data_IF_082263039271
#
_entry.id   IF_082263039271
#
_cell.length_a   1.000
_cell.length_b   1.000
_cell.length_c   1.000
_cell.angle_alpha   90.00
_cell.angle_beta   90.00
_cell.angle_gamma   90.00
#
_symmetry.space_group_name_H-M   'P 1'
#
loop_
_entity.id
_entity.type
_entity.pdbx_description
1 polymer ?
#
# COMPACT_ATOMS: atom_id res chain seq x y z
N UNK A 1 12.76 -1.52 -5.19
CA UNK A 1 11.33 -0.18 -5.82
C UNK A 1 10.97 0.34 -5.77
N UNK A 2 9.45 -0.06 -5.71
CA UNK A 2 8.28 0.62 -5.00
C UNK A 2 8.34 1.44 -3.67
N UNK A 3 9.04 0.49 -2.85
CA UNK A 3 9.36 1.03 -1.12
C UNK A 3 10.88 1.67 -1.53
N UNK A 4 11.42 2.25 -2.20
CA UNK A 4 12.22 3.74 -2.16
C UNK A 4 11.75 4.51 -2.77
N UNK A 5 10.66 4.16 -3.86
CA UNK A 5 10.22 5.56 -4.15
C UNK A 5 9.34 6.22 -3.20
N UNK A 6 9.01 5.63 -2.11
CA UNK A 6 7.38 6.45 -1.26
C UNK A 6 8.07 7.44 -0.32
N UNK A 7 9.58 7.32 0.48
CA UNK A 7 10.12 8.83 0.76
C UNK A 7 10.39 9.61 -0.37
N UNK A 8 10.98 8.97 -1.62
CA UNK A 8 11.28 10.25 -2.58
C UNK A 8 10.10 11.03 -3.19
N UNK A 9 8.94 10.36 -3.26
CA UNK A 9 7.70 11.14 -3.44
C UNK A 9 6.69 11.68 -2.87
N UNK A 10 6.95 11.53 -1.11
CA UNK A 10 6.22 11.72 -0.28
C UNK A 10 4.68 11.09 0.28
N UNK A 11 4.74 9.71 -0.61
CA UNK A 11 3.99 8.59 -0.43
C UNK A 11 4.15 7.94 0.98
N UNK A 12 2.94 8.14 1.93
CA UNK A 12 3.02 7.91 3.29
C UNK A 12 1.96 6.60 3.51
N UNK A 13 0.89 5.88 2.64
CA UNK A 13 0.38 4.72 3.01
C UNK A 13 -0.40 4.17 1.86
N UNK A 14 -0.34 4.57 1.01
CA UNK A 14 -0.90 3.84 -0.58
C UNK A 14 -0.41 4.73 -1.78
N UNK A 15 -0.67 3.84 -2.93
CA UNK A 15 0.20 4.31 -4.39
C UNK A 15 0.32 3.61 -5.34
N UNK A 16 -0.01 4.22 -6.31
CA UNK A 16 0.52 3.31 -7.82
C UNK A 16 2.04 4.08 -8.20
N UNK A 17 2.57 3.12 -8.50
CA UNK A 17 4.12 3.47 -9.77
C UNK A 17 3.64 2.62 -11.00
N UNK A 18 3.43 4.04 -12.05
CA UNK A 18 3.95 3.35 -13.37
C UNK A 18 5.75 3.25 -14.10
N UNK A 19 5.51 2.25 -14.37
CA UNK A 19 7.06 1.86 -14.32
C UNK A 19 7.30 1.07 -15.87
N UNK A 20 8.28 1.76 -16.57
CA UNK A 20 8.73 1.04 -18.05
C UNK A 20 9.92 0.60 -18.12
N UNK A 21 10.10 -0.63 -18.44
CA UNK A 21 11.40 -2.07 -19.06
C UNK A 21 12.01 -1.48 -20.32
N UNK A 22 12.66 -1.21 -20.10
CA UNK A 22 14.16 -1.10 -21.35
C UNK A 22 14.29 -2.94 -21.60
N UNK A 23 15.06 -2.61 -22.65
CA UNK A 23 15.63 -4.33 -22.92
C UNK A 23 16.87 -4.61 -22.30
N UNK A 24 17.29 -4.11 -21.70
CA UNK A 24 18.08 -4.55 -20.26
C UNK A 24 17.81 -4.97 -19.20
N UNK A 25 16.28 -4.97 -18.95
CA UNK A 25 15.65 -5.20 -17.82
C UNK A 25 15.80 -3.97 -17.26
N UNK A 26 16.11 -2.70 -17.39
CA UNK A 26 16.01 -1.72 -16.07
C UNK A 26 14.71 -0.60 -16.29
N UNK A 27 14.49 -0.66 -14.88
CA UNK A 27 13.24 -0.11 -15.05
C UNK A 27 13.03 1.25 -14.71
N UNK A 28 12.20 2.30 -15.48
CA UNK A 28 12.01 3.90 -15.34
C UNK A 28 11.04 4.27 -14.32
N UNK A 29 10.56 4.97 -13.77
CA UNK A 29 9.73 5.67 -13.06
C UNK A 29 8.78 6.11 -14.31
N UNK A 30 7.04 6.41 -14.57
CA UNK A 30 6.84 7.12 -15.52
C UNK A 30 5.82 8.24 -14.53
N UNK A 31 5.08 7.29 -13.58
CA UNK A 31 4.26 8.23 -13.11
C UNK A 31 3.93 7.45 -11.24
N UNK A 32 4.07 8.50 -10.83
CA UNK A 32 3.81 8.02 -9.18
C UNK A 32 2.08 8.88 -8.87
N UNK A 33 1.41 8.15 -8.82
CA UNK A 33 0.27 8.59 -8.20
C UNK A 33 -0.13 8.22 -6.47
N UNK A 34 -0.13 9.44 -5.95
CA UNK A 34 -0.61 9.51 -4.53
C UNK A 34 -2.42 9.22 -4.22
N UNK A 35 -3.12 9.08 -5.54
CA UNK A 35 -4.18 8.96 -5.20
C UNK A 35 -5.11 7.89 -6.59
N UNK A 36 -4.55 6.61 -7.00
CA UNK A 36 -5.00 5.86 -7.98
C UNK A 36 -6.37 5.83 -7.70
N UNK A 37 -6.85 5.31 -8.71
CA UNK A 37 -8.76 5.17 -8.53
C UNK A 37 -8.55 3.87 -8.08
N UNK A 38 -9.70 3.34 -7.31
CA UNK A 38 -9.62 1.98 -6.90
C UNK A 38 -10.27 0.30 -8.28
N UNK A 39 -9.85 0.87 -9.42
CA UNK A 39 -10.62 0.34 -10.22
C UNK A 39 -9.72 -1.26 -10.38
N UNK A 40 -10.49 -2.56 -11.49
CA UNK A 40 -10.17 -3.76 -11.86
C UNK A 40 -8.29 -3.99 -11.91
N UNK A 41 -7.80 -2.65 -12.61
CA UNK A 41 -6.56 -3.45 -12.96
C UNK A 41 -5.67 -3.30 -11.56
N UNK A 42 -5.89 -1.70 -11.11
CA UNK A 42 -5.46 -1.42 -9.51
C UNK A 42 -5.28 -3.14 -8.80
N UNK A 43 -6.39 -3.39 -8.46
CA UNK A 43 -6.77 -4.28 -7.78
C UNK A 43 -5.98 -5.62 -8.01
N UNK A 44 -5.83 -5.55 -9.15
CA UNK A 44 -4.94 -6.99 -9.98
C UNK A 44 -3.86 -7.33 -9.10
N UNK A 45 -3.07 -6.52 -9.15
CA UNK A 45 -1.66 -6.38 -8.44
C UNK A 45 -1.78 -6.76 -6.65
N UNK A 46 -3.09 -6.55 -6.39
CA UNK A 46 -3.24 -7.34 -5.07
C UNK A 46 -4.07 -8.66 -4.95
N UNK A 47 -4.38 -8.91 -5.88
CA UNK A 47 -4.98 -10.31 -5.92
C UNK A 47 -4.14 -11.55 -5.60
N UNK A 48 -2.35 -11.62 -5.56
CA UNK A 48 -1.35 -12.02 -5.61
C UNK A 48 -1.20 -12.17 -4.12
N UNK A 49 -1.87 -10.75 -3.29
CA UNK A 49 -1.15 -11.16 -1.86
C UNK A 49 -2.61 -11.80 -1.48
N UNK A 50 -3.62 -12.67 -1.83
CA UNK A 50 -4.81 -12.53 -1.59
C UNK A 50 -5.67 -11.60 -1.07
N UNK A 51 -5.29 -10.48 -1.61
CA UNK A 51 -6.17 -9.10 -0.69
C UNK A 51 -7.35 -8.85 -1.90
N UNK A 52 -8.66 -8.99 -1.71
CA UNK A 52 -9.70 -8.11 -2.69
C UNK A 52 -10.15 -6.57 -2.09
N UNK A 53 -10.70 -6.01 -2.65
CA UNK A 53 -11.27 -4.81 -2.48
C UNK A 53 -11.15 -4.63 -1.03
N UNK A 54 -11.92 -5.28 -0.49
CA UNK A 54 -12.31 -5.06 1.11
C UNK A 54 -10.58 -5.01 1.82
N UNK A 55 -10.01 -6.31 1.91
CA UNK A 55 -8.94 -6.11 2.28
C UNK A 55 -8.02 -4.66 1.65
N UNK A 56 -7.67 -4.39 0.58
CA UNK A 56 -6.92 -3.18 -0.03
C UNK A 56 -7.31 -2.08 0.98
N UNK A 57 -8.91 -1.87 0.74
CA UNK A 57 -9.10 -0.77 1.41
C UNK A 57 -8.56 -0.64 3.17
N UNK A 58 -9.31 -2.12 3.77
CA UNK A 58 -8.23 -2.45 4.92
C UNK A 58 -7.06 -1.64 5.33
N UNK A 59 -6.06 -2.35 4.40
CA UNK A 59 -4.81 -2.06 4.24
C UNK A 59 -4.12 -0.60 4.29
N UNK A 60 -4.92 -0.08 3.22
CA UNK A 60 -4.87 1.66 3.83
C UNK A 60 -5.54 2.47 4.69
N UNK A 61 -6.35 1.69 5.26
CA UNK A 61 -7.04 2.15 6.56
C UNK A 61 -5.77 2.15 7.53
N UNK A 62 -5.57 0.86 7.82
CA UNK A 62 -4.88 0.15 8.85
C UNK A 62 -3.19 1.07 8.41
N UNK A 63 -2.24 1.31 7.64
CA UNK A 63 -1.07 2.08 7.02
C UNK A 63 -1.08 3.32 7.96
N UNK A 64 -2.43 4.29 7.67
CA UNK A 64 -3.08 5.60 7.94
C UNK A 64 -2.87 5.14 9.35
N UNK A 65 -3.53 4.72 9.97
CA UNK A 65 -4.24 4.41 11.64
C UNK A 65 -1.98 4.55 11.98
N UNK A 66 -1.39 3.65 11.69
CA UNK A 66 -0.04 3.09 12.37
C UNK A 66 0.46 4.13 11.77
N UNK A 67 0.27 4.93 11.04
CA UNK A 67 1.53 6.45 10.77
C UNK A 67 1.08 7.49 11.52
N UNK A 68 -0.02 7.96 11.49
CA UNK A 68 -1.13 9.00 12.69
C UNK A 68 -0.04 8.29 14.30
N UNK A 69 -0.44 7.04 14.98
CA UNK A 69 0.35 6.50 15.98
C UNK A 69 1.88 7.01 16.35
N UNK A 70 2.31 6.77 15.41
CA UNK A 70 3.92 6.76 15.27
C UNK A 70 3.80 8.39 15.17
N UNK A 71 2.82 9.16 14.57
CA UNK A 71 3.33 10.54 15.03
C UNK A 71 2.20 11.02 16.32
N UNK A 72 2.15 10.06 17.00
CA UNK A 72 1.68 10.74 18.71
C UNK A 72 0.04 10.64 18.65
N UNK A 73 -0.54 10.29 17.56
CA UNK A 73 -2.20 10.17 17.53
C UNK A 73 -2.86 8.78 18.52
N UNK A 74 -3.72 9.21 19.28
CA UNK A 74 -4.20 7.76 19.88
C UNK A 74 -5.13 7.38 19.33
N UNK A 75 -5.33 6.63 17.94
CA UNK A 75 -6.15 6.24 16.91
C UNK A 75 -6.57 4.75 17.63
N UNK A 76 -7.84 4.35 17.94
CA UNK A 76 -8.08 3.29 18.16
C UNK A 76 -7.68 2.11 16.36
N UNK A 77 -7.78 1.30 16.31
CA UNK A 77 -7.55 -0.11 15.21
C UNK A 77 -8.41 -0.96 15.69
N UNK A 78 -9.49 -0.88 14.58
CA UNK A 78 -10.56 -1.56 14.89
C UNK A 78 -10.14 -3.23 14.50
N UNK A 79 -10.88 -3.99 15.57
CA UNK A 79 -10.59 -5.96 15.38
C UNK A 79 -10.64 -6.23 13.94
N UNK A 80 -11.84 -5.42 13.04
CA UNK A 80 -12.26 -5.95 12.03
C UNK A 80 -10.89 -5.68 10.50
N UNK A 81 -10.35 -4.67 10.81
CA UNK A 81 -9.38 -4.43 9.91
C UNK A 81 -8.36 -5.29 9.99
N UNK A 82 -8.31 -6.18 11.35
CA UNK A 82 -7.03 -7.35 11.26
C UNK A 82 -8.00 -8.34 10.93
N UNK A 83 -9.19 -8.65 11.19
CA UNK A 83 -9.45 -10.02 10.58
C UNK A 83 -9.85 -9.92 8.64
N UNK A 84 -9.88 -8.70 8.53
CA UNK A 84 -9.88 -8.34 6.69
C UNK A 84 -8.74 -8.82 6.22
N UNK A 85 -7.81 -8.13 6.84
CA UNK A 85 -6.18 -8.25 6.52
C UNK A 85 -5.45 -9.77 6.49
N UNK A 86 -4.56 -10.29 5.41
CA UNK A 86 -4.33 -11.84 5.48
C UNK A 86 -3.31 -11.37 6.75
N UNK A 87 -2.69 -12.32 7.55
CA UNK A 87 -1.99 -12.62 8.40
C UNK A 87 -0.54 -11.92 7.97
N UNK A 88 0.12 -12.23 6.44
CA UNK A 88 0.79 -11.89 6.17
C UNK A 88 1.33 -10.25 5.75
N UNK A 89 0.27 -9.78 5.51
CA UNK A 89 0.04 -8.61 5.16
C UNK A 89 0.00 -7.81 6.67
N UNK A 90 -1.00 -8.38 7.42
CA UNK A 90 -0.62 -7.93 8.60
C UNK A 90 0.79 -7.78 9.36
N UNK A 91 1.48 -8.80 9.13
CA UNK A 91 2.70 -8.83 9.77
C UNK A 91 3.58 -7.73 8.89
N UNK A 92 3.43 -7.48 7.98
CA UNK A 92 4.37 -6.43 6.86
C UNK A 92 3.77 -5.18 7.61
N UNK A 93 2.86 -4.84 7.33
CA UNK A 93 2.39 -3.42 7.92
C UNK A 93 2.40 -2.93 9.21
N UNK A 94 2.50 -4.04 10.40
CA UNK A 94 2.62 -3.86 11.83
C UNK A 94 4.56 -3.35 12.06
N UNK A 95 5.39 -3.91 11.09
CA UNK A 95 6.88 -3.56 11.02
C UNK A 95 7.10 -2.43 10.21
N UNK A 96 6.23 -2.05 9.62
CA UNK A 96 6.75 -0.39 9.43
C UNK A 96 6.55 0.69 10.81
#
# INVERSE_FOLDING_TARGET
MASSLTPICSLRDYGRADVIMDDEGRLYAIEINGQPVFESYYLTGFKGLGMDYEAVVAGVIYASIRRWRSEGMDLPVPSSLKEILPPEILRRLSRG
#
